data_IF_668880952459
#
_entry.id   IF_668880952459
#
_cell.length_a   1.000
_cell.length_b   1.000
_cell.length_c   1.000
_cell.angle_alpha   90.00
_cell.angle_beta   90.00
_cell.angle_gamma   90.00
#
_symmetry.space_group_name_H-M   'P 1'
#
loop_
_entity.id
_entity.type
_entity.pdbx_description
1 polymer ?
#
# COMPACT_ATOMS: atom_id res chain seq x y z
N UNK A 1 8.80 3.64 12.63
CA UNK A 1 7.68 3.38 13.28
C UNK A 1 6.60 4.02 13.71
N UNK A 2 5.64 3.30 14.15
CA UNK A 2 4.24 4.15 14.58
C UNK A 2 4.76 4.89 15.57
N UNK A 3 5.70 4.65 16.31
CA UNK A 3 5.70 5.81 16.99
C UNK A 3 6.59 7.22 16.66
N UNK A 4 7.19 7.40 15.27
CA UNK A 4 7.76 8.04 14.42
C UNK A 4 6.19 9.13 13.55
N UNK A 5 5.45 8.10 13.57
CA UNK A 5 4.63 8.32 12.14
C UNK A 5 3.63 9.25 13.53
N UNK A 6 3.93 8.84 14.56
CA UNK A 6 2.51 9.47 15.47
C UNK A 6 3.11 11.43 16.01
N UNK A 7 4.53 10.85 16.22
CA UNK A 7 5.27 12.17 16.67
C UNK A 7 5.40 13.25 15.41
N UNK A 8 5.81 13.10 13.91
CA UNK A 8 5.53 13.29 13.25
C UNK A 8 4.26 13.86 11.76
N UNK A 9 3.22 13.24 12.61
CA UNK A 9 1.72 13.20 11.84
C UNK A 9 1.87 13.50 10.30
N UNK A 10 2.94 12.77 10.15
CA UNK A 10 2.85 12.54 8.64
C UNK A 10 3.43 10.91 8.14
N UNK A 11 3.14 10.41 7.01
CA UNK A 11 3.33 8.94 6.79
C UNK A 11 2.82 9.20 5.00
N UNK A 12 2.64 7.46 4.42
CA UNK A 12 2.50 7.04 3.56
C UNK A 12 1.10 6.57 3.73
N UNK A 13 0.50 6.10 2.58
CA UNK A 13 -1.08 5.09 3.29
C UNK A 13 -0.41 3.74 3.84
N UNK A 14 0.45 2.84 3.83
CA UNK A 14 0.76 1.71 4.13
C UNK A 14 0.95 2.66 5.84
N UNK A 15 2.13 3.28 6.26
CA UNK A 15 1.86 3.68 7.66
C UNK A 15 0.45 4.06 8.05
N UNK A 16 -0.26 4.53 8.03
CA UNK A 16 -1.75 4.91 7.98
C UNK A 16 -2.83 3.87 8.42
N UNK A 17 -2.74 3.07 7.76
CA UNK A 17 -3.11 1.47 7.67
C UNK A 17 -2.32 0.68 9.13
N UNK A 18 -1.23 0.94 8.96
CA UNK A 18 -0.68 0.45 10.57
C UNK A 18 -1.42 0.78 11.65
N UNK A 19 -0.89 2.40 11.41
CA UNK A 19 -1.51 2.65 12.91
C UNK A 19 -2.87 2.66 13.04
N UNK A 20 -3.75 2.15 11.96
CA UNK A 20 -5.13 2.54 12.23
C UNK A 20 -5.72 0.59 12.64
N UNK A 21 -4.58 -0.30 12.01
CA UNK A 21 -4.45 -1.68 12.37
C UNK A 21 -4.01 -1.93 14.23
N UNK A 22 -3.25 -1.22 14.70
CA UNK A 22 -2.95 -1.22 15.71
C UNK A 22 -3.82 -0.84 16.68
N UNK A 23 -4.80 0.56 16.79
CA UNK A 23 -5.52 0.90 16.88
C UNK A 23 -6.72 -0.32 17.09
N UNK A 24 -7.43 -0.33 16.55
CA UNK A 24 -8.70 -1.22 16.23
C UNK A 24 -8.27 -2.78 16.91
N UNK A 25 -6.97 -3.27 17.00
CA UNK A 25 -6.65 -4.77 17.61
C UNK A 25 -6.24 -4.53 18.73
N UNK A 26 -5.76 -3.57 19.38
CA UNK A 26 -5.84 -2.68 20.55
C UNK A 26 -7.09 -2.74 21.24
N UNK A 27 -7.94 -2.58 20.64
CA UNK A 27 -9.43 -2.75 21.19
C UNK A 27 -10.51 -3.92 20.81
N UNK A 28 -9.55 -5.10 20.42
CA UNK A 28 -9.98 -6.57 20.21
C UNK A 28 -10.97 -6.26 19.13
N UNK A 29 -10.73 -5.46 18.59
CA UNK A 29 -11.66 -5.90 16.88
C UNK A 29 -10.62 -6.20 15.63
N UNK A 30 -11.29 -7.83 15.38
CA UNK A 30 -10.77 -8.28 14.22
C UNK A 30 -10.50 -7.32 13.33
N UNK A 31 -9.18 -7.30 12.13
CA UNK A 31 -8.67 -6.46 11.42
C UNK A 31 -7.62 -6.97 10.83
N UNK A 32 -7.65 -6.27 9.22
CA UNK A 32 -6.53 -7.15 8.16
C UNK A 32 -6.22 -6.38 7.44
N UNK A 33 -5.43 -6.31 7.10
CA UNK A 33 -4.16 -5.39 6.25
C UNK A 33 -4.83 -5.75 4.54
N UNK A 34 -5.10 -4.70 3.81
CA UNK A 34 -5.56 -4.90 2.47
C UNK A 34 -4.22 -3.53 1.88
N UNK A 35 -4.00 -4.54 0.57
CA UNK A 35 -3.27 -3.98 -0.74
C UNK A 35 -3.80 -3.81 -1.92
N UNK A 36 -3.54 -2.88 -2.51
CA UNK A 36 -4.72 -2.80 -3.83
C UNK A 36 -4.23 -1.47 -4.79
N UNK A 37 -5.31 -1.43 -4.98
CA UNK A 37 -4.82 0.00 -5.93
C UNK A 37 -6.30 0.79 -6.03
N UNK A 38 -6.52 2.24 -5.86
CA UNK A 38 -7.26 3.08 -6.33
C UNK A 38 -7.43 3.12 -7.97
N UNK A 39 -8.98 2.62 -8.44
CA UNK A 39 -8.82 3.25 -9.64
C UNK A 39 -9.47 4.48 -10.05
N UNK A 40 -8.41 5.25 -10.75
CA UNK A 40 -8.42 6.57 -11.19
C UNK A 40 -9.82 7.08 -11.76
N UNK A 41 -10.40 7.96 -10.57
CA UNK A 41 -11.85 8.70 -11.09
C UNK A 41 -11.47 10.30 -10.76
N UNK A 42 -12.30 11.36 -10.79
CA UNK A 42 -12.42 12.70 -11.13
C UNK A 42 -12.46 13.20 -9.44
N UNK A 43 -12.61 12.55 -8.63
CA UNK A 43 -12.58 12.59 -7.28
C UNK A 43 -11.57 12.73 -6.55
N UNK A 44 -10.42 12.72 -7.01
CA UNK A 44 -8.73 13.69 -6.30
C UNK A 44 -8.28 12.33 -5.12
N UNK A 45 -8.60 11.31 -5.30
CA UNK A 45 -8.39 10.33 -4.09
C UNK A 45 -6.38 9.98 -4.19
N UNK A 46 -6.24 10.60 -2.97
CA UNK A 46 -4.61 9.46 -3.17
C UNK A 46 -4.39 8.40 -3.22
N UNK A 47 -3.27 8.05 -3.87
CA UNK A 47 -2.45 6.66 -4.80
C UNK A 47 -3.32 6.25 -5.95
N UNK A 48 -4.34 7.53 -6.61
CA UNK A 48 -4.51 6.93 -8.69
C UNK A 48 -3.36 6.49 -8.79
N UNK A 49 -3.37 5.38 -9.81
CA UNK A 49 -2.52 4.92 -10.72
C UNK A 49 -1.01 4.72 -9.61
N UNK A 50 -0.99 4.21 -8.29
CA UNK A 50 0.05 3.61 -7.70
C UNK A 50 -0.67 2.54 -7.06
N UNK A 51 0.41 1.72 -6.28
CA UNK A 51 -0.06 1.09 -5.20
C UNK A 51 -0.56 1.42 -4.07
N UNK A 52 -1.68 1.09 -3.30
CA UNK A 52 -2.77 1.42 -1.98
C UNK A 52 -2.48 0.77 -1.10
N UNK A 53 -3.27 1.18 0.13
CA UNK A 53 -2.96 0.32 1.12
C UNK A 53 -4.43 1.31 2.11
N UNK A 54 -4.86 0.07 2.27
CA UNK A 54 -6.19 0.13 3.79
C UNK A 54 -6.20 -0.92 4.29
N UNK A 55 -7.18 -0.61 5.32
CA UNK A 55 -7.46 -1.66 6.15
C UNK A 55 -9.08 -2.59 6.03
N UNK A 56 -8.95 -3.77 6.46
CA UNK A 56 -10.56 -3.76 6.79
C UNK A 56 -10.58 -4.49 8.12
N UNK A 57 -12.04 -3.87 8.96
CA UNK A 57 -12.19 -4.97 10.23
C UNK A 57 -13.66 -5.35 9.95
N UNK A 58 -13.62 -6.44 11.02
CA UNK A 58 -14.87 -7.48 10.87
C UNK A 58 -16.11 -6.73 12.07
N UNK A 59 -17.31 -6.54 11.77
CA UNK A 59 -18.67 -6.05 12.12
C UNK A 59 -19.43 -7.39 12.01
N UNK A 60 -20.14 -7.97 13.20
CA UNK A 60 -20.52 -8.91 13.29
C UNK A 60 -21.82 -9.04 12.41
N UNK A 61 -22.58 -7.53 12.08
CA UNK A 61 -23.95 -7.46 11.40
C UNK A 61 -23.50 -7.30 9.98
N UNK A 62 -22.32 -6.65 9.76
CA UNK A 62 -21.58 -6.74 8.49
C UNK A 62 -20.66 -6.98 7.70
N UNK A 63 -20.20 -8.07 8.51
CA UNK A 63 -19.10 -9.09 7.55
C UNK A 63 -17.55 -7.76 7.77
N UNK A 64 -17.04 -7.62 6.67
CA UNK A 64 -15.66 -7.33 6.50
C UNK A 64 -15.77 -6.04 5.69
N UNK A 65 -15.56 -4.71 6.56
CA UNK A 65 -15.81 -3.57 5.98
C UNK A 65 -14.69 -2.80 5.67
N UNK A 66 -14.05 -1.97 4.61
CA UNK A 66 -13.15 -1.81 4.47
C UNK A 66 -12.61 0.09 4.78
N UNK A 67 -11.55 0.47 5.39
CA UNK A 67 -11.53 1.97 5.91
C UNK A 67 -10.11 2.15 5.64
N UNK A 68 -10.49 3.09 4.61
CA UNK A 68 -9.13 3.75 3.99
C UNK A 68 -8.60 4.99 4.42
N UNK A 69 -7.59 5.48 5.26
CA UNK A 69 -6.99 5.76 6.40
C UNK A 69 -6.81 7.74 6.10
N UNK A 70 -5.96 7.20 4.70
CA UNK A 70 -5.46 7.98 4.12
C UNK A 70 -6.08 9.10 2.98
N UNK A 71 -7.40 8.45 2.90
CA UNK A 71 -8.09 9.46 2.02
C UNK A 71 -9.65 9.50 2.91
N UNK A 72 -9.67 9.05 4.25
CA UNK A 72 -10.61 9.08 5.42
C UNK A 72 -11.83 8.40 4.66
N UNK A 73 -11.86 7.49 3.94
CA UNK A 73 -13.63 7.51 3.14
C UNK A 73 -13.20 5.45 3.42
N UNK A 74 -14.57 5.03 3.73
CA UNK A 74 -14.93 3.35 3.45
C UNK A 74 -14.46 3.08 2.24
N UNK A 75 -13.66 1.83 2.36
CA UNK A 75 -13.36 1.32 0.98
C UNK A 75 -14.69 1.17 0.18
N UNK A 76 -14.45 1.55 -1.08
CA UNK A 76 -15.50 1.27 -1.82
C UNK A 76 -15.42 0.50 -3.67
N UNK A 77 -15.93 0.96 -4.05
CA UNK A 77 -16.00 0.90 -5.67
C UNK A 77 -15.12 0.95 -6.60
N UNK A 78 -14.00 2.33 -6.33
CA UNK A 78 -12.95 2.49 -6.97
C UNK A 78 -11.48 1.78 -5.65
N UNK A 79 -12.12 0.77 -5.11
CA UNK A 79 -11.00 0.22 -4.07
C UNK A 79 -10.81 -1.17 -4.90
N UNK A 80 -9.43 -1.28 -5.69
CA UNK A 80 -9.55 -3.03 -6.03
C UNK A 80 -8.46 -3.93 -5.35
N UNK A 81 -8.92 -4.57 -4.60
CA UNK A 81 -8.40 -5.71 -3.22
C UNK A 81 -7.66 -6.73 -4.23
N UNK A 82 -6.14 -6.63 -4.03
CA UNK A 82 -5.32 -7.73 -4.57
C UNK A 82 -5.17 -8.59 -3.64
N UNK A 83 -4.48 -8.56 -2.47
CA UNK A 83 -4.17 -8.85 -1.69
C UNK A 83 -4.74 -8.99 0.11
N UNK A 84 -5.02 -9.47 1.25
CA UNK A 84 -5.12 -9.23 2.56
C UNK A 84 -4.01 -9.67 3.60
N UNK A 85 -3.93 -9.79 4.16
CA UNK A 85 -2.78 -10.44 5.78
C UNK A 85 -3.22 -9.72 7.15
N UNK A 86 -1.77 -9.87 7.81
CA UNK A 86 -1.72 -9.55 8.98
C UNK A 86 -1.23 -8.12 8.50
N UNK A 87 -0.42 -8.07 8.31
CA UNK A 87 0.61 -6.66 7.43
C UNK A 87 0.97 -6.65 6.28
N UNK A 88 1.34 -5.55 5.98
CA UNK A 88 2.33 -5.22 4.64
C UNK A 88 2.89 -7.12 4.48
N UNK A 89 4.33 -7.05 4.89
CA UNK A 89 4.87 -8.46 4.54
C UNK A 89 3.89 -9.47 3.93
N UNK A 90 2.59 -9.67 4.90
CA UNK A 90 1.94 -10.91 4.30
C UNK A 90 1.39 -10.36 2.62
N UNK A 91 1.03 -9.04 2.54
CA UNK A 91 0.89 -8.66 1.32
C UNK A 91 1.85 -8.37 -0.33
N UNK A 92 3.10 -8.47 0.60
CA UNK A 92 4.07 -8.11 -0.44
C UNK A 92 4.17 -8.53 -1.94
N UNK A 93 4.40 -7.38 -2.87
CA UNK A 93 3.96 -7.58 -4.05
C UNK A 93 5.12 -9.37 -4.73
N UNK A 94 6.09 -9.30 -4.20
CA UNK A 94 7.47 -9.54 -5.10
C UNK A 94 8.00 -10.41 -2.93
N UNK A 95 8.29 -11.48 -3.18
CA UNK A 95 8.94 -12.47 -1.95
C UNK A 95 10.19 -12.95 -3.04
N UNK A 96 11.34 -13.21 -1.86
CA UNK A 96 12.35 -14.16 -2.83
C UNK A 96 13.33 -14.09 -1.69
N UNK A 97 14.13 -14.79 -1.95
CA UNK A 97 15.44 -14.95 -1.29
C UNK A 97 16.81 -14.97 -2.24
N UNK A 98 18.00 -14.29 -2.34
CA UNK A 98 18.76 -14.38 -3.01
C UNK A 98 20.50 -14.31 -2.79
N UNK A 99 21.20 -15.22 -3.22
CA UNK A 99 22.31 -15.45 -2.63
C UNK A 99 23.77 -14.88 -3.83
N UNK A 100 24.26 -14.18 -3.65
CA UNK A 100 25.26 -13.21 -4.18
C UNK A 100 25.68 -12.19 -4.50
N UNK A 101 26.20 -11.24 -4.83
CA UNK A 101 26.53 -10.16 -4.89
C UNK A 101 25.66 -9.74 -6.08
N UNK A 102 24.81 -9.14 -6.78
CA UNK A 102 23.84 -8.40 -7.65
C UNK A 102 23.41 -7.23 -7.76
N UNK A 103 23.28 -6.33 -8.36
CA UNK A 103 22.23 -5.01 -8.61
C UNK A 103 21.19 -5.38 -8.53
N UNK A 104 20.24 -5.03 -7.53
CA UNK A 104 18.73 -5.47 -8.23
C UNK A 104 17.93 -4.01 -8.87
N UNK A 105 17.35 -3.86 -10.21
CA UNK A 105 16.45 -3.44 -10.76
C UNK A 105 15.25 -4.04 -10.46
N UNK A 106 14.16 -3.03 -10.17
CA UNK A 106 12.88 -3.35 -10.32
C UNK A 106 12.03 -2.17 -10.75
N UNK A 107 11.24 -2.63 -11.65
CA UNK A 107 10.56 -2.19 -12.96
C UNK A 107 8.99 -1.87 -12.52
N UNK A 108 8.17 -1.47 -11.74
CA UNK A 108 6.90 -1.81 -11.35
C UNK A 108 5.96 -0.97 -12.29
N UNK A 109 5.20 -1.76 -12.98
CA UNK A 109 4.04 -0.66 -14.22
C UNK A 109 2.57 -1.38 -13.75
N UNK A 110 2.05 -0.37 -13.70
CA UNK A 110 0.51 -0.11 -12.92
C UNK A 110 -0.71 0.19 -14.15
N UNK A 111 -1.72 -0.57 -14.53
CA UNK A 111 -1.92 0.20 -15.27
C UNK A 111 -3.62 -0.60 -15.10
N UNK A 112 -4.54 0.37 -14.32
CA UNK A 112 -6.31 0.42 -14.09
C UNK A 112 -7.23 1.03 -14.87
N UNK A 113 -7.89 -0.50 -15.53
CA UNK A 113 -9.34 0.63 -16.29
C UNK A 113 -10.45 -0.04 -15.82
N UNK A 114 -11.35 0.20 -16.41
CA UNK A 114 -12.56 -0.22 -16.40
C UNK A 114 -13.32 -1.50 -17.81
N UNK A 115 -13.91 -2.73 -17.23
CA UNK A 115 -14.10 -3.43 -18.21
C UNK A 115 -14.82 -2.66 -19.42
N UNK A 116 -15.55 -1.71 -19.66
CA UNK A 116 -16.02 -0.71 -20.92
C UNK A 116 -14.71 -0.53 -21.70
N UNK A 117 -13.51 -0.45 -21.64
CA UNK A 117 -12.48 0.25 -22.27
C UNK A 117 -12.22 1.42 -21.93
N UNK A 118 -12.52 1.90 -21.60
CA UNK A 118 -12.01 3.76 -20.77
C UNK A 118 -10.54 2.72 -20.01
N UNK A 119 -9.43 3.08 -20.93
CA UNK A 119 -7.92 3.14 -20.40
C UNK A 119 -7.58 4.17 -19.79
N UNK A 120 -7.53 4.98 -18.54
CA UNK A 120 -6.50 6.16 -18.55
C UNK A 120 -5.30 5.74 -18.42
N UNK A 121 -4.70 6.70 -19.09
CA UNK A 121 -3.66 7.31 -19.16
C UNK A 121 -2.90 6.49 -17.97
N UNK A 122 -1.30 5.65 -18.98
CA UNK A 122 0.01 5.66 -17.91
C UNK A 122 -0.02 6.27 -17.26
N UNK A 123 0.28 6.46 -15.47
CA UNK A 123 0.51 7.22 -14.76
C UNK A 123 1.42 6.99 -14.34
N UNK A 124 2.61 6.24 -13.97
CA UNK A 124 3.60 5.93 -13.41
C UNK A 124 4.79 5.09 -13.64
N UNK A 125 5.83 5.55 -14.93
CA UNK A 125 7.05 4.36 -14.93
C UNK A 125 7.76 5.04 -13.84
N UNK A 126 7.77 3.73 -12.19
CA UNK A 126 8.61 4.52 -11.31
C UNK A 126 9.82 3.34 -12.04
N UNK A 127 11.20 3.64 -12.00
CA UNK A 127 11.87 2.91 -11.88
C UNK A 127 12.95 2.99 -10.77
N UNK A 128 13.19 2.15 -10.14
CA UNK A 128 13.70 1.57 -8.74
C UNK A 128 15.41 1.20 -8.72
N UNK A 129 16.43 2.07 -9.06
CA UNK A 129 17.29 1.97 -8.86
C UNK A 129 18.02 1.64 -7.35
N UNK A 130 17.57 0.14 -6.90
CA UNK A 130 18.00 -0.35 -5.36
C UNK A 130 19.49 -0.60 -5.08
N UNK A 131 20.51 0.29 -4.26
CA UNK A 131 21.83 -0.43 -4.49
C UNK A 131 21.57 -1.21 -3.37
N UNK A 132 22.46 -2.08 -3.16
CA UNK A 132 22.46 -3.29 -2.45
C UNK A 132 23.25 -2.63 -1.06
N UNK A 133 22.16 -2.21 -0.02
CA UNK A 133 22.67 -1.77 1.69
C UNK A 133 22.92 -3.33 1.94
N UNK A 134 24.20 -3.01 2.40
CA UNK A 134 24.73 -3.89 3.21
C UNK A 134 24.38 -4.13 4.77
N UNK A 135 23.39 -5.19 5.45
CA UNK A 135 22.90 -5.66 6.39
C UNK A 135 21.29 -4.92 6.49
N UNK A 136 20.70 -4.77 5.47
CA UNK A 136 19.36 -4.37 5.58
C UNK A 136 18.29 -5.87 5.27
N UNK A 137 17.15 -6.04 5.44
CA UNK A 137 16.27 -7.28 5.42
C UNK A 137 15.60 -6.89 3.27
N UNK A 138 16.02 -7.53 2.77
CA UNK A 138 15.31 -7.36 1.21
C UNK A 138 14.13 -6.43 1.12
N UNK A 139 13.10 -6.44 2.23
CA UNK A 139 11.63 -6.64 2.07
C UNK A 139 11.98 -4.71 2.47
N UNK A 140 12.99 -4.35 3.48
CA UNK A 140 12.77 -2.72 3.70
C UNK A 140 13.36 -1.96 2.41
N UNK A 141 14.01 -2.30 1.84
CA UNK A 141 14.32 -1.75 0.81
C UNK A 141 13.14 -1.50 -0.67
N UNK A 142 12.22 -2.55 -0.22
CA UNK A 142 10.87 -2.19 -1.02
C UNK A 142 9.65 -1.32 -0.52
N UNK A 143 9.68 -1.36 1.04
CA UNK A 143 9.23 -0.46 1.55
C UNK A 143 9.84 1.26 1.58
N UNK A 144 11.01 1.76 1.25
CA UNK A 144 11.58 3.10 1.29
C UNK A 144 11.39 3.22 -0.42
N UNK A 145 11.46 2.07 -1.22
CA UNK A 145 10.90 1.91 -2.26
C UNK A 145 9.65 2.80 -2.81
N UNK A 146 8.27 2.13 -2.25
CA UNK A 146 7.06 2.53 -1.98
C UNK A 146 6.77 3.88 -1.33
N UNK A 147 7.65 3.86 -0.71
CA UNK A 147 7.23 5.42 0.19
C UNK A 147 8.16 6.21 -0.58
N UNK A 148 9.19 6.58 -1.07
CA UNK A 148 9.45 6.99 -2.43
C UNK A 148 8.42 7.18 -3.66
N UNK A 149 8.14 6.40 -4.13
CA UNK A 149 6.89 6.33 -4.94
C UNK A 149 5.56 7.42 -4.72
N UNK A 150 5.17 7.05 -3.33
CA UNK A 150 3.86 7.74 -2.61
C UNK A 150 4.25 9.35 -2.58
N UNK A 151 5.36 9.98 -2.13
CA UNK A 151 5.95 11.26 -2.29
C UNK A 151 5.84 12.36 -3.44
N UNK A 152 6.47 11.41 -4.71
CA UNK A 152 6.16 11.88 -5.58
C UNK A 152 4.87 12.73 -6.55
N UNK A 153 4.08 12.23 -5.46
CA UNK A 153 2.45 12.39 -6.04
C UNK A 153 2.06 13.20 -5.16
N UNK A 154 2.28 13.72 -4.05
CA UNK A 154 2.46 14.91 -3.30
C UNK A 154 2.71 16.27 -3.88
#
# INVERSE_FOLDING_TARGET
TIDEILAHKSGVCQDFAHVLLQMLRTLGIPSRYVSGYICPNKSGMRGEGATHAWIEFFLPDAGWVGLDPTNNVFAGPYHVRLASGLNFTDCSPVKGSFKGIARQQLTVFVSVGYEDGHVFENLNDVELNLEPSEGTEPWQDLLIAQQQQQQQQQ
#
